data_IF_354222298065
#
_entry.id   IF_354222298065
#
_cell.length_a   1.000
_cell.length_b   1.000
_cell.length_c   1.000
_cell.angle_alpha   90.00
_cell.angle_beta   90.00
_cell.angle_gamma   90.00
#
_symmetry.space_group_name_H-M   'P 1'
#
loop_
_entity.id
_entity.type
_entity.pdbx_description
1 polymer ?
#
# COMPACT_ATOMS: atom_id res chain seq x y z
N UNK A 1 33.87 19.50 6.49
CA UNK A 1 34.75 19.08 5.42
C UNK A 1 34.27 17.68 5.33
N UNK A 2 34.23 17.50 3.65
CA UNK A 2 33.59 18.03 2.35
C UNK A 2 32.26 17.89 1.90
N UNK A 3 31.06 18.55 1.72
CA UNK A 3 30.57 17.90 0.73
C UNK A 3 30.89 18.02 -0.70
N UNK A 4 30.35 16.86 -1.60
CA UNK A 4 30.71 17.21 -2.83
C UNK A 4 29.57 16.40 -3.57
N UNK A 5 28.33 16.60 -3.69
CA UNK A 5 27.57 17.38 -5.52
C UNK A 5 28.71 16.73 -6.23
N UNK A 6 28.17 15.86 -7.47
CA UNK A 6 28.79 15.49 -8.55
C UNK A 6 27.40 15.97 -9.35
N UNK A 7 28.00 16.81 -10.68
CA UNK A 7 27.53 17.72 -11.10
C UNK A 7 26.49 17.27 -13.04
N UNK A 8 25.47 18.22 -12.85
CA UNK A 8 24.77 18.08 -14.17
C UNK A 8 25.46 18.82 -14.71
N UNK A 9 25.86 18.06 -16.56
CA UNK A 9 26.07 18.73 -17.70
C UNK A 9 27.61 18.77 -18.33
N UNK A 10 27.92 17.90 -18.63
CA UNK A 10 28.91 17.83 -19.73
C UNK A 10 28.09 17.50 -21.54
N UNK A 11 27.43 18.46 -21.91
CA UNK A 11 26.90 18.58 -23.45
C UNK A 11 28.28 17.57 -24.73
N UNK A 12 27.87 16.81 -25.09
CA UNK A 12 28.17 16.94 -26.64
C UNK A 12 27.76 16.80 -27.65
N UNK A 13 26.87 17.91 -28.62
CA UNK A 13 26.16 17.68 -29.46
C UNK A 13 26.57 17.66 -30.74
N UNK A 14 25.87 16.87 -31.63
CA UNK A 14 25.93 17.19 -33.19
C UNK A 14 24.94 17.72 -33.82
N UNK A 15 25.41 18.77 -34.67
CA UNK A 15 23.76 19.63 -35.44
C UNK A 15 23.67 18.64 -36.19
N UNK A 16 22.29 18.67 -36.92
CA UNK A 16 21.82 18.53 -38.42
C UNK A 16 22.50 18.94 -39.10
N UNK A 17 22.55 18.92 -40.11
CA UNK A 17 22.21 18.35 -42.09
C UNK A 17 21.07 18.19 -42.48
N UNK A 18 20.35 19.19 -42.85
CA UNK A 18 19.25 18.80 -44.26
C UNK A 18 19.40 19.09 -45.03
N UNK A 19 19.94 18.86 -46.50
CA UNK A 19 19.71 19.05 -47.77
C UNK A 19 19.34 17.70 -48.51
N UNK A 20 18.54 16.80 -49.39
CA UNK A 20 17.50 17.74 -50.26
C UNK A 20 17.85 17.02 -51.83
N UNK A 21 17.09 16.26 -51.63
CA UNK A 21 16.39 15.36 -53.23
C UNK A 21 17.52 15.15 -54.17
N UNK A 22 16.83 13.80 -54.33
CA UNK A 22 17.50 12.63 -55.41
C UNK A 22 18.24 12.09 -55.71
N UNK A 23 18.31 10.55 -55.65
CA UNK A 23 18.68 9.96 -56.97
C UNK A 23 20.15 9.02 -56.65
N UNK A 24 19.84 7.91 -56.26
CA UNK A 24 21.74 6.74 -57.00
C UNK A 24 22.42 6.45 -57.11
N UNK A 25 22.94 5.53 -56.19
CA UNK A 25 24.33 5.40 -56.60
C UNK A 25 24.58 3.82 -56.88
N UNK A 26 24.35 3.16 -58.14
CA UNK A 26 24.59 1.85 -58.75
C UNK A 26 25.84 1.90 -58.99
N UNK A 27 26.59 1.01 -58.53
CA UNK A 27 28.14 0.45 -58.39
C UNK A 27 27.40 -0.66 -59.74
N UNK A 28 28.30 -0.94 -60.49
CA UNK A 28 28.37 -2.11 -62.23
C UNK A 28 29.23 -2.86 -62.08
N UNK A 29 28.98 -4.13 -61.22
CA UNK A 29 29.89 -5.15 -61.33
C UNK A 29 29.24 -6.54 -61.29
N UNK A 30 28.65 -6.62 -62.37
CA UNK A 30 28.48 -8.23 -62.86
C UNK A 30 29.30 -8.84 -63.40
N UNK A 31 29.95 -9.87 -62.85
CA UNK A 31 30.50 -10.94 -63.37
C UNK A 31 30.19 -12.10 -62.37
N UNK A 32 29.45 -12.87 -63.51
CA UNK A 32 28.80 -14.37 -63.02
C UNK A 32 30.40 -14.99 -63.13
N UNK A 33 30.61 -15.96 -62.17
CA UNK A 33 31.35 -17.27 -62.14
C UNK A 33 31.08 -18.09 -60.89
N UNK A 34 30.42 -19.14 -60.91
CA UNK A 34 30.73 -20.59 -60.07
C UNK A 34 31.70 -20.38 -58.86
N UNK A 35 30.88 -20.35 -57.61
CA UNK A 35 31.40 -20.64 -56.37
C UNK A 35 30.01 -21.72 -55.38
N UNK A 36 30.51 -23.02 -55.74
CA UNK A 36 29.70 -24.11 -54.62
C UNK A 36 28.69 -23.44 -53.40
N UNK A 37 27.96 -24.59 -53.69
CA UNK A 37 26.70 -25.02 -52.34
C UNK A 37 27.97 -25.34 -51.53
N UNK A 38 27.93 -24.25 -49.72
CA UNK A 38 28.06 -25.25 -48.65
C UNK A 38 26.78 -24.37 -47.85
N UNK A 39 25.98 -25.43 -47.46
CA UNK A 39 25.12 -25.80 -46.76
C UNK A 39 25.04 -24.75 -45.41
N UNK A 40 24.12 -23.16 -45.39
CA UNK A 40 23.27 -22.98 -44.29
C UNK A 40 22.61 -23.72 -43.82
N UNK A 41 22.49 -24.40 -42.29
CA UNK A 41 21.20 -24.89 -41.80
C UNK A 41 20.34 -23.65 -41.61
N UNK A 42 19.01 -23.63 -41.96
CA UNK A 42 17.85 -23.06 -42.56
C UNK A 42 17.32 -23.06 -40.69
N UNK A 43 17.72 -22.43 -39.80
CA UNK A 43 17.29 -22.23 -38.55
C UNK A 43 15.69 -21.56 -39.08
N UNK A 44 14.71 -22.12 -38.50
CA UNK A 44 13.52 -21.74 -38.59
C UNK A 44 13.39 -21.23 -36.97
N UNK A 45 12.97 -19.87 -36.66
CA UNK A 45 12.83 -19.34 -35.57
C UNK A 45 11.65 -19.47 -35.36
N UNK A 46 10.43 -21.02 -34.93
CA UNK A 46 9.66 -20.53 -34.98
C UNK A 46 9.39 -20.27 -32.93
N UNK A 47 8.95 -18.82 -33.35
CA UNK A 47 8.66 -18.35 -31.88
C UNK A 47 7.32 -18.94 -31.14
N UNK A 48 7.04 -19.45 -30.42
CA UNK A 48 6.24 -19.80 -30.03
C UNK A 48 5.00 -18.81 -29.18
N UNK A 49 4.12 -18.72 -29.89
CA UNK A 49 3.22 -17.64 -30.27
C UNK A 49 2.23 -16.72 -28.52
N UNK A 50 3.24 -17.36 -27.21
CA UNK A 50 2.39 -17.45 -26.09
C UNK A 50 3.37 -16.19 -25.35
N UNK A 51 4.39 -16.31 -25.59
CA UNK A 51 5.08 -15.32 -24.59
C UNK A 51 5.13 -13.57 -25.35
N UNK A 52 4.68 -12.58 -24.12
CA UNK A 52 3.92 -11.55 -24.46
C UNK A 52 5.73 -10.52 -25.25
N UNK A 53 5.54 -9.50 -26.07
CA UNK A 53 6.53 -8.71 -25.97
C UNK A 53 7.30 -8.58 -25.13
N UNK A 54 8.19 -9.47 -24.93
CA UNK A 54 10.00 -8.93 -24.20
C UNK A 54 10.96 -7.57 -24.74
N UNK A 55 10.28 -7.22 -24.38
CA UNK A 55 11.15 -5.58 -25.07
C UNK A 55 13.06 -5.79 -24.80
N UNK A 56 13.24 -6.42 -24.13
CA UNK A 56 14.91 -6.76 -23.84
C UNK A 56 15.52 -7.95 -24.90
N UNK A 57 14.64 -8.22 -25.41
CA UNK A 57 14.91 -9.05 -26.93
C UNK A 57 15.46 -8.32 -28.17
N UNK A 58 14.66 -7.42 -28.03
CA UNK A 58 14.60 -6.17 -29.41
C UNK A 58 16.01 -5.28 -29.36
N UNK A 59 16.74 -5.69 -30.51
CA UNK A 59 17.80 -5.05 -31.03
C UNK A 59 19.27 -5.70 -30.74
N UNK A 60 19.11 -7.21 -29.79
CA UNK A 60 20.40 -7.49 -29.67
C UNK A 60 20.89 -8.51 -30.83
N UNK A 61 21.98 -8.74 -31.06
CA UNK A 61 22.52 -9.78 -32.50
C UNK A 61 22.06 -10.23 -32.25
N UNK A 62 22.16 -11.85 -33.10
CA UNK A 62 21.89 -12.97 -32.78
C UNK A 62 22.76 -13.54 -31.96
N UNK A 63 24.03 -13.32 -31.94
CA UNK A 63 24.66 -14.00 -30.82
C UNK A 63 24.65 -13.35 -28.99
N UNK A 64 23.82 -12.28 -29.39
CA UNK A 64 23.53 -11.88 -27.99
C UNK A 64 22.43 -12.47 -27.53
N UNK A 65 21.41 -12.65 -28.52
CA UNK A 65 20.17 -13.23 -28.03
C UNK A 65 20.70 -14.28 -27.79
N UNK A 66 21.46 -15.50 -27.80
CA UNK A 66 21.46 -16.73 -27.90
C UNK A 66 22.16 -16.88 -26.48
N UNK A 67 23.25 -15.63 -26.09
CA UNK A 67 23.43 -15.91 -24.94
C UNK A 67 23.53 -15.49 -23.39
N UNK A 68 21.92 -14.45 -23.66
CA UNK A 68 21.20 -13.84 -23.04
C UNK A 68 19.92 -15.52 -22.79
N UNK A 69 19.52 -16.13 -24.06
CA UNK A 69 18.37 -17.00 -23.75
C UNK A 69 19.25 -18.09 -22.69
N UNK A 70 20.34 -18.69 -23.00
CA UNK A 70 21.19 -19.79 -22.15
C UNK A 70 21.66 -19.33 -20.88
N UNK A 71 21.83 -17.54 -20.78
CA UNK A 71 22.00 -17.51 -18.88
C UNK A 71 20.77 -17.40 -18.55
N UNK A 72 19.15 -17.12 -19.47
CA UNK A 72 18.02 -17.25 -18.51
C UNK A 72 17.08 -19.00 -18.49
N UNK A 73 18.23 -19.73 -19.22
CA UNK A 73 18.02 -21.43 -19.53
C UNK A 73 18.53 -21.71 -17.69
N UNK A 74 19.92 -21.47 -17.74
CA UNK A 74 20.63 -21.85 -16.84
C UNK A 74 20.20 -21.42 -15.65
N UNK A 75 19.71 -19.61 -15.42
CA UNK A 75 18.83 -19.69 -13.91
C UNK A 75 17.58 -20.10 -13.44
N UNK A 76 16.65 -20.67 -14.98
CA UNK A 76 15.72 -21.34 -14.71
C UNK A 76 15.88 -22.37 -13.82
N UNK A 77 17.17 -23.26 -14.61
CA UNK A 77 17.54 -24.36 -14.18
C UNK A 77 18.12 -24.96 -12.79
N UNK A 78 19.07 -23.61 -12.41
CA UNK A 78 19.64 -23.57 -10.73
C UNK A 78 18.39 -23.12 -9.85
N UNK A 79 17.48 -22.02 -10.46
CA UNK A 79 16.27 -22.06 -9.56
C UNK A 79 15.40 -23.20 -9.27
N UNK A 80 15.11 -24.08 -10.69
CA UNK A 80 14.28 -25.27 -10.66
C UNK A 80 14.89 -26.25 -9.86
N UNK A 81 16.31 -26.16 -9.60
CA UNK A 81 17.38 -27.33 -8.56
C UNK A 81 17.12 -26.89 -7.56
N UNK A 82 17.65 -25.67 -6.97
CA UNK A 82 16.53 -25.03 -5.87
C UNK A 82 15.23 -25.46 -5.13
N UNK A 83 14.04 -25.09 -5.97
CA UNK A 83 12.62 -25.74 -5.62
C UNK A 83 12.79 -26.78 -5.19
N UNK A 84 13.48 -28.24 -5.90
CA UNK A 84 12.90 -29.05 -5.84
C UNK A 84 14.16 -29.68 -4.54
N UNK A 85 15.05 -29.21 -4.23
CA UNK A 85 15.73 -29.19 -2.81
C UNK A 85 15.03 -29.11 -1.97
N UNK A 86 14.01 -28.04 -1.77
CA UNK A 86 13.10 -27.22 -1.09
C UNK A 86 11.89 -28.50 -0.87
N UNK A 87 11.23 -28.71 -1.82
CA UNK A 87 10.51 -29.98 -2.15
C UNK A 87 10.90 -30.74 -0.67
N UNK A 88 11.86 -31.70 -1.42
CA UNK A 88 12.36 -32.94 -0.94
C UNK A 88 12.46 -32.54 0.59
N UNK A 89 13.01 -31.50 1.23
CA UNK A 89 13.30 -31.37 2.54
C UNK A 89 11.93 -31.06 3.52
N UNK A 90 11.23 -30.24 2.50
CA UNK A 90 9.56 -30.00 3.03
C UNK A 90 9.04 -31.53 3.24
N UNK A 91 8.93 -32.02 2.65
CA UNK A 91 8.09 -33.68 2.48
C UNK A 91 8.68 -34.32 3.24
N UNK A 92 10.11 -34.56 3.74
CA UNK A 92 11.24 -35.68 4.72
C UNK A 92 10.36 -34.26 6.52
N UNK A 93 10.46 -33.52 6.17
CA UNK A 93 9.95 -32.67 7.45
C UNK A 93 8.28 -32.96 7.72
N UNK A 94 7.57 -32.78 6.78
CA UNK A 94 6.20 -33.17 7.17
C UNK A 94 6.14 -34.49 7.25
N UNK A 95 6.51 -35.47 6.27
CA UNK A 95 6.25 -37.24 6.87
C UNK A 95 6.66 -37.33 8.53
N UNK A 96 8.09 -36.29 8.84
CA UNK A 96 8.49 -36.60 10.64
C UNK A 96 7.32 -35.75 11.29
N UNK A 97 6.20 -35.32 10.76
CA UNK A 97 5.52 -34.80 11.80
C UNK A 97 6.19 -33.33 12.17
N UNK A 98 6.76 -32.46 11.48
CA UNK A 98 7.52 -31.18 11.79
C UNK A 98 6.96 -30.44 10.66
N UNK A 99 5.56 -29.78 10.77
CA UNK A 99 4.58 -29.05 9.77
C UNK A 99 5.57 -27.49 10.10
N UNK A 100 5.61 -26.99 11.01
CA UNK A 100 5.78 -25.50 10.91
C UNK A 100 7.26 -25.30 10.00
N UNK A 101 8.75 -26.43 10.40
CA UNK A 101 9.78 -26.52 9.39
C UNK A 101 9.59 -26.74 8.00
N UNK A 102 8.30 -28.01 7.45
CA UNK A 102 7.80 -28.02 6.33
C UNK A 102 7.39 -26.50 6.03
N UNK A 103 6.77 -26.19 6.50
CA UNK A 103 5.76 -24.89 5.71
C UNK A 103 6.92 -24.22 5.52
N UNK A 104 7.98 -23.63 5.76
CA UNK A 104 8.68 -22.62 5.79
C UNK A 104 9.53 -23.65 4.20
N UNK A 105 10.09 -24.64 4.36
CA UNK A 105 10.40 -25.21 3.26
C UNK A 105 9.86 -25.33 2.07
N UNK A 106 7.97 -25.19 2.28
CA UNK A 106 7.04 -25.35 0.71
C UNK A 106 6.89 -24.06 0.69
N UNK A 107 6.70 -23.19 1.48
CA UNK A 107 7.24 -21.07 1.06
C UNK A 107 8.20 -20.79 0.44
N UNK A 108 9.31 -21.70 0.68
CA UNK A 108 10.25 -21.13 -0.10
C UNK A 108 10.95 -21.63 -1.68
N UNK A 109 10.05 -22.99 -1.89
CA UNK A 109 9.64 -23.42 -2.90
C UNK A 109 8.97 -23.24 -4.03
N UNK A 110 7.66 -22.37 -3.79
CA UNK A 110 7.04 -21.43 -4.60
C UNK A 110 7.82 -20.24 -4.56
N UNK A 111 8.43 -19.20 -4.16
CA UNK A 111 8.78 -18.30 -4.30
C UNK A 111 10.00 -18.44 -5.58
N UNK A 112 10.40 -19.84 -5.80
CA UNK A 112 11.33 -20.52 -7.16
C UNK A 112 10.60 -20.44 -7.85
N UNK A 113 9.52 -21.50 -7.84
CA UNK A 113 8.46 -21.85 -8.96
C UNK A 113 7.16 -22.48 -8.35
N UNK A 114 6.08 -21.80 -9.22
CA UNK A 114 4.76 -21.97 -8.52
C UNK A 114 4.44 -23.48 -8.98
N UNK A 115 4.10 -24.27 -8.41
CA UNK A 115 3.08 -25.54 -8.12
C UNK A 115 2.26 -25.40 -7.06
N UNK A 116 1.01 -26.00 -7.54
CA UNK A 116 -0.60 -25.96 -6.80
C UNK A 116 -0.07 -27.41 -5.89
N UNK A 117 0.40 -28.25 -6.68
CA UNK A 117 0.82 -29.25 -5.55
C UNK A 117 2.12 -28.83 -4.19
N UNK A 118 2.94 -28.03 -4.22
CA UNK A 118 3.63 -27.48 -3.71
C UNK A 118 2.64 -26.43 -2.13
N UNK A 119 1.82 -25.75 -3.11
CA UNK A 119 0.76 -24.86 -2.23
C UNK A 119 -0.05 -25.78 -1.61
N UNK A 120 -0.80 -27.06 -2.03
CA UNK A 120 -1.29 -28.08 -1.34
C UNK A 120 -0.93 -28.28 -0.18
N UNK A 121 0.60 -28.79 -0.25
CA UNK A 121 1.11 -29.16 0.77
C UNK A 121 1.34 -28.02 1.84
N UNK A 122 1.75 -26.63 1.44
CA UNK A 122 1.92 -25.78 2.03
C UNK A 122 1.05 -25.33 3.16
N UNK A 123 -0.48 -25.57 2.70
CA UNK A 123 -1.62 -25.51 3.93
C UNK A 123 -1.94 -26.65 4.18
N UNK A 124 -1.41 -27.88 3.88
CA UNK A 124 -1.45 -29.13 4.66
C UNK A 124 -0.56 -29.00 5.68
N UNK A 125 0.55 -28.34 6.19
CA UNK A 125 1.76 -28.15 6.88
C UNK A 125 1.25 -27.15 7.45
N UNK A 126 0.23 -25.82 7.35
CA UNK A 126 -0.25 -24.72 8.03
C UNK A 126 -1.09 -25.30 8.82
N UNK A 127 -2.46 -26.14 8.10
CA UNK A 127 -3.31 -26.79 9.51
C UNK A 127 -2.70 -27.71 10.46
N UNK A 128 -1.23 -28.13 10.36
CA UNK A 128 -1.23 -29.46 10.85
C UNK A 128 -1.49 -30.89 10.79
N UNK A 129 -1.80 -30.37 9.22
CA UNK A 129 -2.09 -32.05 8.39
C UNK A 129 -3.46 -31.68 8.74
N UNK A 130 -4.39 -30.73 8.47
CA UNK A 130 -5.84 -30.68 8.60
C UNK A 130 -6.50 -30.81 9.88
N UNK A 131 -5.80 -30.78 11.01
CA UNK A 131 -5.69 -31.13 12.31
C UNK A 131 -6.52 -29.86 13.21
N UNK A 132 -5.94 -28.81 12.51
CA UNK A 132 -6.08 -27.46 13.42
C UNK A 132 -6.21 -26.46 12.07
N UNK A 133 -7.07 -25.58 12.45
CA UNK A 133 -7.35 -24.21 11.69
C UNK A 133 -7.35 -22.98 12.42
N UNK A 134 -6.81 -23.01 13.53
CA UNK A 134 -6.40 -21.86 14.08
C UNK A 134 -5.52 -20.60 13.02
N UNK A 135 -4.44 -21.36 12.80
CA UNK A 135 -3.24 -20.86 11.59
C UNK A 135 -4.11 -20.24 10.94
N UNK A 136 -4.59 -20.49 9.83
CA UNK A 136 -5.53 -19.74 8.79
C UNK A 136 -6.08 -18.53 9.09
N UNK A 137 -6.46 -18.14 10.50
CA UNK A 137 -7.05 -17.05 11.45
C UNK A 137 -6.26 -16.12 11.78
N UNK A 138 -4.85 -16.46 11.42
CA UNK A 138 -4.29 -15.08 11.36
C UNK A 138 -4.13 -14.29 10.31
N UNK A 139 -4.45 -12.98 10.20
CA UNK A 139 -4.14 -11.91 8.97
C UNK A 139 -3.49 -11.95 8.43
N UNK A 140 -2.21 -12.12 8.52
CA UNK A 140 -1.55 -12.42 6.95
C UNK A 140 -1.92 -14.03 6.13
N UNK A 141 -1.80 -14.86 7.11
CA UNK A 141 -2.38 -16.23 6.93
C UNK A 141 -3.62 -16.16 5.88
N UNK A 142 -4.30 -15.82 6.32
CA UNK A 142 -6.25 -15.09 5.46
C UNK A 142 -5.69 -14.57 4.85
N UNK A 143 -5.19 -14.03 4.18
CA UNK A 143 -4.77 -12.66 3.15
C UNK A 143 -4.13 -13.83 2.39
N UNK A 144 -3.08 -14.62 2.32
CA UNK A 144 -2.26 -15.40 1.65
C UNK A 144 -3.17 -16.79 1.12
N UNK A 145 -3.66 -17.07 1.55
CA UNK A 145 -4.66 -18.57 1.87
C UNK A 145 -6.67 -17.79 1.19
N UNK A 146 -6.86 -16.34 1.05
CA UNK A 146 -7.92 -15.97 -0.27
C UNK A 146 -7.19 -16.04 -1.48
N UNK A 147 -5.81 -15.30 -1.70
CA UNK A 147 -5.27 -15.64 -2.96
C UNK A 147 -4.90 -16.83 -3.27
N UNK A 148 -4.73 -17.78 -2.72
CA UNK A 148 -4.61 -19.32 -3.07
C UNK A 148 -5.55 -19.89 -4.11
N UNK A 149 -4.68 -20.70 -4.99
CA UNK A 149 -5.71 -21.32 -5.98
C UNK A 149 -6.41 -21.88 -5.63
N UNK A 150 -7.78 -21.94 -6.39
CA UNK A 150 -9.07 -22.30 -5.83
C UNK A 150 -9.27 -23.86 -5.68
N UNK A 151 -8.24 -24.96 -6.48
CA UNK A 151 -8.68 -25.85 -6.35
C UNK A 151 -7.74 -26.52 -4.77
N UNK A 152 -7.08 -25.78 -4.42
CA UNK A 152 -6.29 -25.78 -3.12
C UNK A 152 -7.06 -25.23 -1.83
N UNK A 153 -7.90 -23.99 -2.30
CA UNK A 153 -8.94 -23.28 -1.19
C UNK A 153 -9.97 -24.36 -1.01
N UNK A 154 -10.56 -24.98 -2.10
CA UNK A 154 -11.89 -25.96 -2.10
C UNK A 154 -11.31 -27.10 -1.01
N UNK A 155 -10.17 -27.99 -1.15
CA UNK A 155 -9.82 -28.74 -0.45
C UNK A 155 -9.20 -28.15 1.28
N UNK A 156 -8.74 -27.59 1.42
CA UNK A 156 -9.29 -27.29 3.03
C UNK A 156 -10.41 -26.83 3.81
N UNK A 157 -11.53 -25.92 2.70
CA UNK A 157 -12.62 -25.85 2.79
C UNK A 157 -13.39 -27.14 2.93
N UNK A 158 -13.49 -28.26 2.41
CA UNK A 158 -13.70 -29.37 2.58
C UNK A 158 -13.63 -30.07 4.07
N UNK A 159 -12.74 -29.86 4.72
CA UNK A 159 -12.36 -30.33 5.83
C UNK A 159 -12.77 -29.08 6.49
N UNK A 160 -12.73 -27.57 6.86
CA UNK A 160 -13.04 -27.14 8.15
C UNK A 160 -13.78 -26.15 7.55
N UNK A 161 -14.49 -26.32 6.82
CA UNK A 161 -15.58 -24.83 5.69
C UNK A 161 -17.07 -25.08 6.76
N UNK A 162 -17.36 -26.18 7.16
CA UNK A 162 -18.45 -26.15 8.32
C UNK A 162 -17.69 -25.83 9.63
N UNK A 163 -17.03 -26.14 10.12
CA UNK A 163 -16.54 -25.49 11.59
C UNK A 163 -16.11 -23.96 11.35
N UNK A 164 -15.53 -23.56 10.23
CA UNK A 164 -15.03 -22.35 10.24
C UNK A 164 -16.02 -21.40 10.08
N UNK A 165 -17.77 -22.00 9.83
CA UNK A 165 -18.63 -21.36 9.68
C UNK A 165 -19.59 -21.50 10.95
N UNK A 166 -18.86 -22.35 11.81
CA UNK A 166 -20.33 -22.37 12.85
C UNK A 166 -18.70 -21.54 13.62
N UNK A 167 -17.82 -21.33 13.81
CA UNK A 167 -16.96 -20.03 14.28
C UNK A 167 -17.30 -18.64 13.97
N UNK A 168 -17.66 -18.72 12.87
CA UNK A 168 -18.17 -16.75 12.15
C UNK A 168 -19.66 -17.10 13.07
N UNK A 169 -20.44 -17.57 13.20
CA UNK A 169 -21.54 -17.45 13.58
C UNK A 169 -21.91 -17.30 14.69
N UNK A 170 -20.80 -18.02 15.58
CA UNK A 170 -20.60 -17.64 16.86
C UNK A 170 -19.75 -16.29 17.35
N UNK A 171 -18.95 -16.37 16.65
CA UNK A 171 -18.33 -15.06 16.55
C UNK A 171 -19.49 -13.72 16.77
N UNK A 172 -20.32 -13.78 15.63
CA UNK A 172 -20.79 -12.99 14.95
C UNK A 172 -21.95 -12.67 16.89
N UNK A 173 -22.50 -13.21 16.61
CA UNK A 173 -23.80 -13.50 17.92
C UNK A 173 -22.98 -12.77 19.26
N UNK A 174 -21.86 -13.09 19.46
CA UNK A 174 -21.02 -12.36 20.93
C UNK A 174 -20.52 -10.92 20.58
N UNK A 175 -20.59 -10.78 19.15
CA UNK A 175 -19.81 -9.25 18.40
C UNK A 175 -20.77 -8.42 18.52
N UNK A 176 -22.51 -8.64 17.94
CA UNK A 176 -22.93 -8.35 17.58
C UNK A 176 -24.05 -7.28 19.33
N UNK A 177 -24.17 -7.96 20.69
CA UNK A 177 -24.62 -7.33 21.57
C UNK A 177 -23.62 -6.04 22.54
N UNK A 178 -21.79 -6.14 21.98
CA UNK A 178 -20.85 -5.54 21.99
C UNK A 178 -20.75 -4.34 21.13
N UNK A 179 -20.95 -4.17 20.05
CA UNK A 179 -21.32 -3.15 19.46
C UNK A 179 -22.29 -2.16 19.73
N UNK A 180 -23.37 -2.97 20.45
CA UNK A 180 -24.43 -1.64 20.98
C UNK A 180 -23.98 -1.26 21.76
N UNK A 181 -23.37 -1.78 23.11
CA UNK A 181 -23.13 -1.05 24.27
C UNK A 181 -21.77 -0.29 24.07
N UNK A 182 -20.65 -0.76 23.20
CA UNK A 182 -19.45 0.47 22.96
C UNK A 182 -20.07 1.58 22.35
N UNK A 183 -20.90 1.22 21.36
CA UNK A 183 -21.04 2.44 20.36
C UNK A 183 -21.93 3.48 20.94
N UNK A 184 -22.99 2.89 22.30
CA UNK A 184 -23.68 3.33 23.26
C UNK A 184 -22.49 4.54 24.12
N UNK A 185 -21.90 3.43 24.74
CA UNK A 185 -20.48 4.18 25.47
C UNK A 185 -19.92 5.07 25.20
N UNK A 186 -19.07 4.72 23.86
CA UNK A 186 -18.68 6.09 23.24
C UNK A 186 -19.65 7.17 23.21
N UNK A 187 -21.11 7.37 22.24
CA UNK A 187 -22.03 8.28 21.89
C UNK A 187 -22.47 9.47 23.54
N UNK A 188 -22.37 8.46 25.12
CA UNK A 188 -22.66 8.81 25.70
C UNK A 188 -21.58 9.92 26.44
N UNK A 189 -20.49 9.30 26.22
CA UNK A 189 -18.99 10.09 26.30
C UNK A 189 -18.49 10.84 25.26
N UNK A 190 -19.09 11.02 24.22
CA UNK A 190 -18.78 12.00 23.10
C UNK A 190 -19.11 13.49 23.73
N UNK A 191 -19.75 13.59 24.06
CA UNK A 191 -20.60 15.04 24.42
C UNK A 191 -20.16 15.66 26.07
N UNK A 192 -19.13 15.02 27.31
CA UNK A 192 -18.81 15.65 28.21
C UNK A 192 -17.62 15.79 27.76
N UNK A 193 -16.63 14.63 26.66
CA UNK A 193 -15.42 15.03 26.16
C UNK A 193 -15.28 16.46 25.36
N UNK A 194 -16.55 16.55 24.78
CA UNK A 194 -16.20 17.67 23.23
C UNK A 194 -16.65 19.00 24.35
N UNK A 195 -17.22 19.24 25.77
CA UNK A 195 -17.34 20.38 26.42
C UNK A 195 -16.39 20.48 27.45
N UNK A 196 -15.18 19.37 27.81
CA UNK A 196 -14.53 19.52 28.65
C UNK A 196 -12.78 20.30 27.42
N UNK A 197 -12.95 19.67 26.43
CA UNK A 197 -12.25 20.60 24.89
C UNK A 197 -12.31 21.22 24.94
N UNK A 198 -14.09 22.01 24.55
CA UNK A 198 -14.10 23.61 24.66
C UNK A 198 -13.66 24.59 25.65
N UNK A 199 -14.46 23.72 26.94
CA UNK A 199 -13.64 24.65 27.97
C UNK A 199 -11.93 24.72 28.31
N UNK A 200 -11.36 24.24 27.83
CA UNK A 200 -9.85 24.78 28.08
C UNK A 200 -9.23 25.49 26.38
N UNK A 201 -10.24 25.13 25.65
CA UNK A 201 -9.36 25.44 24.48
C UNK A 201 -9.65 27.14 24.49
N UNK A 202 -10.96 27.48 24.58
CA UNK A 202 -11.66 28.79 25.07
C UNK A 202 -10.74 29.92 26.12
N UNK A 203 -10.23 28.91 27.18
CA UNK A 203 -9.27 29.75 28.21
C UNK A 203 -7.70 29.35 27.66
N UNK A 204 -7.46 28.66 27.10
CA UNK A 204 -5.87 28.66 26.41
C UNK A 204 -5.78 29.83 25.45
N UNK A 205 -7.08 30.37 24.55
CA UNK A 205 -7.12 30.98 23.73
C UNK A 205 -6.75 32.36 24.76
N UNK A 206 -7.58 32.62 25.65
CA UNK A 206 -8.36 34.06 26.32
C UNK A 206 -6.43 34.53 26.85
N UNK A 207 -6.16 32.90 27.64
CA UNK A 207 -4.72 33.40 28.33
C UNK A 207 -3.53 33.60 27.21
N UNK A 208 -3.71 33.20 25.69
CA UNK A 208 -2.96 33.33 24.52
C UNK A 208 -3.20 34.55 24.17
N UNK A 209 -4.27 35.53 24.45
CA UNK A 209 -4.36 36.73 23.83
C UNK A 209 -3.67 38.10 24.87
N UNK A 210 -4.14 37.48 26.22
CA UNK A 210 -3.28 38.20 27.29
C UNK A 210 -2.21 38.55 27.10
N UNK A 211 -1.00 36.78 27.03
CA UNK A 211 0.33 36.97 26.76
C UNK A 211 0.74 37.87 25.71
N UNK A 212 -0.25 37.59 24.37
CA UNK A 212 0.19 38.49 23.11
C UNK A 212 0.45 40.21 24.02
N UNK A 213 -0.77 40.64 24.15
CA UNK A 213 -0.70 42.03 24.79
C UNK A 213 -0.03 42.65 25.64
N UNK A 214 0.48 41.64 26.91
CA UNK A 214 1.78 41.80 27.74
C UNK A 214 2.97 41.87 26.71
N UNK A 215 3.23 41.13 25.90
CA UNK A 215 4.96 41.17 25.27
C UNK A 215 4.95 42.35 24.16
N UNK A 216 3.70 42.36 23.37
CA UNK A 216 3.70 43.50 23.04
C UNK A 216 4.12 45.03 23.96
N UNK A 217 3.63 44.96 25.14
CA UNK A 217 3.23 45.76 26.06
C UNK A 217 5.00 46.09 26.56
N UNK A 218 5.72 45.14 26.21
CA UNK A 218 7.35 44.85 26.64
C UNK A 218 7.89 45.53 25.36
N UNK A 219 7.47 45.38 24.02
CA UNK A 219 8.15 45.77 22.73
C UNK A 219 8.26 47.09 22.67
N UNK A 220 6.97 47.59 22.76
CA UNK A 220 6.58 49.10 22.82
C UNK A 220 7.47 50.03 24.16
N UNK A 221 6.58 49.68 25.32
CA UNK A 221 7.76 50.12 26.35
C UNK A 221 9.54 50.31 26.13
N UNK A 222 9.94 49.04 25.82
CA UNK A 222 11.54 48.96 25.66
C UNK A 222 11.60 49.71 24.21
N UNK A 223 11.12 49.86 23.14
CA UNK A 223 11.56 51.08 21.90
C UNK A 223 11.36 52.41 22.55
N UNK A 224 10.98 52.79 24.02
CA UNK A 224 11.14 54.38 24.57
C UNK A 224 12.08 53.86 25.17
N UNK A 225 12.50 53.07 25.96
CA UNK A 225 13.88 53.00 27.00
C UNK A 225 14.93 53.92 26.61
N UNK A 226 15.22 54.24 25.29
CA UNK A 226 16.72 54.61 24.77
C UNK A 226 16.37 56.39 24.43
N UNK A 227 14.74 56.38 24.14
CA UNK A 227 14.76 58.17 23.54
C UNK A 227 13.98 58.67 24.76
N UNK A 228 13.58 58.04 26.27
CA UNK A 228 13.07 59.05 27.15
C UNK A 228 13.96 58.97 28.24
N UNK A 229 14.50 60.35 28.80
CA UNK A 229 14.82 60.47 30.28
C UNK A 229 14.35 59.95 31.15
N UNK A 230 12.66 59.58 30.93
CA UNK A 230 11.93 59.57 32.61
C UNK A 230 11.82 57.77 32.66
N UNK A 231 11.49 58.21 34.04
CA UNK A 231 11.81 56.06 34.26
C UNK A 231 10.59 55.55 34.15
N UNK A 232 9.38 56.18 33.56
CA UNK A 232 8.56 55.51 33.67
C UNK A 232 8.25 54.06 32.21
N UNK A 233 9.22 54.46 30.79
CA UNK A 233 9.91 52.97 30.36
C UNK A 233 10.27 51.87 30.84
N UNK A 234 11.49 52.01 31.83
CA UNK A 234 12.19 51.38 32.66
C UNK A 234 10.63 50.38 33.75
N UNK A 235 9.82 51.17 34.29
CA UNK A 235 9.15 50.27 35.26
C UNK A 235 7.94 49.61 34.31
N UNK A 236 6.81 50.33 33.21
CA UNK A 236 6.17 49.53 32.22
C UNK A 236 6.99 48.34 31.62
N UNK A 237 8.49 48.03 31.61
CA UNK A 237 9.12 46.58 30.87
C UNK A 237 8.93 45.47 31.83
N UNK A 238 9.30 46.14 32.88
CA UNK A 238 9.61 45.29 34.20
C UNK A 238 8.49 44.46 34.88
N UNK A 239 7.60 45.60 34.72
CA UNK A 239 5.70 44.60 35.14
C UNK A 239 5.23 44.13 33.96
N UNK A 240 5.02 44.70 32.74
CA UNK A 240 4.73 43.76 31.39
C UNK A 240 5.61 42.72 31.52
N UNK A 241 7.31 42.18 32.06
CA UNK A 241 7.68 41.38 31.76
C UNK A 241 6.88 40.35 33.25
N UNK A 242 7.00 40.83 34.34
CA UNK A 242 6.29 40.12 35.51
C UNK A 242 4.91 39.25 34.85
N UNK A 243 4.23 40.11 34.45
CA UNK A 243 2.60 39.62 33.50
C UNK A 243 2.91 39.07 32.95
N UNK A 244 3.89 39.31 31.79
CA UNK A 244 4.23 38.06 30.33
C UNK A 244 4.64 36.69 31.37
N UNK A 245 5.69 36.67 31.99
CA UNK A 245 6.15 35.84 32.76
C UNK A 245 4.96 35.00 33.64
N UNK A 246 3.96 35.77 34.28
CA UNK A 246 2.82 34.95 34.91
C UNK A 246 1.75 34.16 33.78
N UNK A 247 1.53 34.86 33.13
CA UNK A 247 0.77 34.76 31.39
C UNK A 247 1.07 33.20 31.01
N UNK A 248 2.89 33.33 31.05
CA UNK A 248 3.21 32.45 30.33
C UNK A 248 3.05 31.28 31.25
N UNK A 249 3.01 30.83 32.05
CA UNK A 249 3.17 29.83 33.37
C UNK A 249 1.39 28.94 33.05
N UNK A 250 0.71 30.03 33.23
CA UNK A 250 -1.00 29.43 32.90
C UNK A 250 -1.20 29.20 31.39
N UNK A 251 -0.45 29.58 30.44
CA UNK A 251 -0.58 29.37 29.17
C UNK A 251 0.15 27.60 28.73
N UNK A 252 1.24 27.81 29.53
CA UNK A 252 1.75 26.19 29.15
C UNK A 252 1.10 24.89 30.46
N UNK A 253 0.28 25.54 31.36
CA UNK A 253 -1.12 24.52 32.03
C UNK A 253 -1.74 24.26 31.48
N UNK A 254 -2.95 25.46 30.54
CA UNK A 254 -4.05 25.17 30.18
C UNK A 254 -3.41 24.11 28.72
N UNK A 255 -2.07 24.50 27.93
CA UNK A 255 -1.66 24.06 26.76
C UNK A 255 -2.20 22.05 27.29
N UNK A 256 -1.10 22.09 28.37
CA UNK A 256 -1.11 20.46 29.04
C UNK A 256 -2.62 20.01 29.02
N UNK A 257 -3.15 20.88 29.43
CA UNK A 257 -5.00 20.54 29.89
C UNK A 257 -5.68 19.93 28.82
N UNK A 258 -5.32 20.83 27.50
CA UNK A 258 -6.20 21.01 26.76
C UNK A 258 -5.42 19.56 25.49
N UNK A 259 -4.42 18.99 25.69
CA UNK A 259 -3.85 18.33 25.27
C UNK A 259 -4.34 16.55 25.86
N UNK A 260 -4.61 16.98 27.02
CA UNK A 260 -5.20 15.58 27.94
C UNK A 260 -6.87 15.99 26.93
N UNK A 261 -7.10 16.57 27.17
CA UNK A 261 -8.82 16.60 26.80
C UNK A 261 -8.95 16.49 25.24
N UNK A 262 -7.86 16.81 24.91
CA UNK A 262 -7.98 16.38 22.82
C UNK A 262 -7.97 14.76 23.06
N UNK A 263 -6.84 14.45 23.66
CA UNK A 263 -6.31 12.60 23.71
C UNK A 263 -7.85 12.16 23.97
N UNK A 264 -8.38 12.75 25.47
CA UNK A 264 -9.40 11.52 25.41
C UNK A 264 -10.91 11.66 24.75
N UNK A 265 -11.04 13.00 23.91
CA UNK A 265 -12.07 12.85 22.64
C UNK A 265 -11.50 11.69 21.72
N UNK A 266 -10.00 11.34 21.45
CA UNK A 266 -9.63 10.68 20.55
C UNK A 266 -9.32 9.22 20.90
N UNK A 267 -9.39 9.21 21.65
CA UNK A 267 -8.77 7.69 22.65
C UNK A 267 -10.30 7.11 22.67
N UNK A 268 -11.49 8.13 23.07
CA UNK A 268 -12.95 7.48 22.93
C UNK A 268 -13.38 6.84 21.44
N UNK A 269 -12.55 7.49 20.57
CA UNK A 269 -13.24 6.85 19.46
C UNK A 269 -12.11 5.58 18.91
N UNK A 270 -11.28 4.83 19.78
CA UNK A 270 -10.59 3.81 19.36
C UNK A 270 -11.08 3.12 20.28
N UNK A 271 -11.82 1.88 19.45
CA UNK A 271 -12.24 0.59 20.16
C UNK A 271 -11.50 -0.13 21.53
N UNK A 272 -10.19 -0.31 21.18
CA UNK A 272 -9.21 -0.98 22.04
C UNK A 272 -8.91 0.42 23.17
N UNK A 273 -9.76 1.65 23.89
CA UNK A 273 -9.61 2.25 24.78
C UNK A 273 -10.44 1.65 26.14
N UNK A 274 -11.58 0.93 25.66
CA UNK A 274 -12.38 0.43 27.00
C UNK A 274 -11.93 -1.60 26.53
N UNK A 275 -11.84 -2.38 27.57
CA UNK A 275 -12.22 -3.65 28.07
C UNK A 275 -13.32 -4.73 26.46
N UNK A 276 -14.48 -3.79 26.71
CA UNK A 276 -15.53 -4.49 25.71
C UNK A 276 -15.33 -3.93 24.56
N UNK A 277 -14.47 -2.69 24.20
CA UNK A 277 -14.09 -2.60 22.87
C UNK A 277 -12.70 -3.25 22.19
N UNK A 278 -11.84 -3.60 23.23
CA UNK A 278 -11.24 -4.21 22.68
C UNK A 278 -11.36 -5.73 22.87
N UNK A 279 -12.39 -6.12 23.14
CA UNK A 279 -12.98 -7.97 23.25
C UNK A 279 -13.93 -7.64 21.88
N UNK A 280 -14.18 -6.26 21.42
CA UNK A 280 -14.61 -5.98 20.12
C UNK A 280 -14.03 -5.92 18.93
N UNK A 281 -13.00 -5.15 19.10
CA UNK A 281 -11.74 -4.94 18.41
C UNK A 281 -11.37 -6.50 17.94
N UNK A 282 -10.86 -7.66 18.93
CA UNK A 282 -10.36 -8.78 18.57
C UNK A 282 -11.08 -9.92 18.02
N UNK A 283 -12.45 -9.58 18.03
CA UNK A 283 -13.57 -10.30 17.57
C UNK A 283 -14.28 -9.73 16.19
N UNK A 284 -13.81 -8.52 15.69
CA UNK A 284 -13.61 -7.80 14.39
C UNK A 284 -12.96 -8.44 13.72
N UNK A 285 -11.76 -8.38 14.14
CA UNK A 285 -9.79 -8.72 13.44
C UNK A 285 -10.39 -10.23 13.01
N UNK A 286 -11.11 -11.32 14.15
CA UNK A 286 -11.09 -12.83 14.05
C UNK A 286 -12.47 -12.69 12.56
N UNK A 287 -13.52 -12.19 12.49
CA UNK A 287 -14.71 -11.87 11.79
C UNK A 287 -13.93 -11.53 10.37
N UNK A 288 -13.27 -10.50 10.34
CA UNK A 288 -12.43 -10.26 8.88
C UNK A 288 -11.95 -11.45 8.33
N UNK A 289 -10.90 -12.25 9.25
CA UNK A 289 -10.01 -13.54 9.32
C UNK A 289 -11.07 -14.26 8.62
N UNK A 290 -12.14 -14.58 9.27
CA UNK A 290 -12.82 -15.85 8.41
C UNK A 290 -13.74 -15.36 7.70
N UNK A 291 -14.33 -14.74 7.42
CA UNK A 291 -14.65 -14.14 6.12
C UNK A 291 -13.64 -13.88 5.13
N UNK A 292 -12.91 -13.57 4.73
CA UNK A 292 -11.33 -13.89 3.84
C UNK A 292 -11.01 -15.35 3.87
N UNK A 293 -11.27 -15.89 4.48
CA UNK A 293 -11.03 -17.79 4.43
C UNK A 293 -11.85 -18.06 3.83
N UNK A 294 -13.38 -17.98 4.41
CA UNK A 294 -14.34 -19.17 3.75
C UNK A 294 -14.93 -18.14 2.34
N UNK A 295 -14.83 -16.64 2.37
CA UNK A 295 -15.48 -15.69 1.37
C UNK A 295 -14.57 -15.80 0.25
N UNK A 296 -13.00 -15.41 1.07
CA UNK A 296 -12.17 -15.43 -0.50
C UNK A 296 -11.85 -13.62 -0.28
N UNK A 297 -11.14 -13.03 -0.87
CA UNK A 297 -10.82 -11.59 -1.15
C UNK A 297 -11.71 -11.26 -2.23
N UNK A 298 -12.96 -10.15 -1.66
CA UNK A 298 -13.61 -9.08 -2.36
C UNK A 298 -12.93 -9.26 -4.05
N UNK A 299 -13.60 -9.95 -4.67
CA UNK A 299 -13.42 -9.36 -6.66
C UNK A 299 -13.30 -8.39 -6.42
N UNK A 300 -12.01 -7.18 -6.73
CA UNK A 300 -12.64 -5.80 -7.39
C UNK A 300 -13.01 -5.81 -8.53
N UNK A 301 -14.24 -5.82 -8.32
CA UNK A 301 -15.09 -5.71 -9.72
C UNK A 301 -14.08 -4.59 -10.79
N UNK A 302 -13.99 -5.31 -11.78
CA UNK A 302 -13.00 -4.78 -12.77
C UNK A 302 -14.11 -3.87 -13.50
N UNK A 303 -15.20 -2.62 -13.10
CA UNK A 303 -16.43 -2.17 -13.74
C UNK A 303 -15.72 -0.67 -13.94
N UNK A 304 -14.42 -0.55 -14.22
CA UNK A 304 -14.11 0.91 -14.64
C UNK A 304 -13.42 0.95 -16.08
N UNK A 305 -13.74 0.07 -16.91
CA UNK A 305 -12.93 0.49 -18.30
C UNK A 305 -13.89 -0.09 -19.35
N UNK A 306 -15.02 0.52 -19.04
CA UNK A 306 -16.28 0.30 -20.55
C UNK A 306 -16.88 1.78 -20.25
N UNK A 307 -16.79 2.65 -19.87
CA UNK A 307 -17.51 3.96 -20.47
C UNK A 307 -16.45 4.52 -21.57
N UNK A 308 -16.50 4.44 -23.03
CA UNK A 308 -16.22 5.22 -24.42
C UNK A 308 -17.18 5.70 -24.50
N UNK A 309 -17.84 6.49 -23.94
CA UNK A 309 -18.33 7.83 -24.78
C UNK A 309 -18.14 8.51 -25.45
N UNK A 310 -19.01 7.74 -26.85
CA UNK A 310 -18.48 8.27 -28.17
C UNK A 310 -19.19 9.61 -27.86
N UNK A 311 -18.36 10.55 -28.32
CA UNK A 311 -18.41 11.94 -29.02
C UNK A 311 -18.58 11.99 -30.16
N UNK A 312 -19.99 12.64 -30.91
CA UNK A 312 -19.76 13.06 -32.42
C UNK A 312 -20.81 12.59 -32.89
N UNK A 313 -22.13 12.48 -33.01
CA UNK A 313 -22.96 12.55 -34.17
C UNK A 313 -23.47 14.03 -34.47
N UNK A 314 -23.09 15.07 -34.68
CA UNK A 314 -23.76 16.02 -35.22
C UNK A 314 -24.20 15.62 -36.66
N UNK A 315 -25.71 15.99 -36.55
CA UNK A 315 -26.42 16.43 -38.08
C UNK A 315 -28.22 16.99 -37.63
N UNK A 316 -27.86 18.08 -38.19
CA UNK A 316 -28.47 18.54 -38.69
C UNK A 316 -30.42 19.26 -38.43
N UNK A 317 -30.73 20.08 -37.74
CA UNK A 317 -31.81 20.87 -37.98
C UNK A 317 -32.87 20.05 -38.50
N UNK A 318 -34.46 20.27 -38.19
CA UNK A 318 -35.66 21.06 -38.53
C UNK A 318 -36.15 21.28 -37.34
N UNK A 319 -36.69 22.22 -37.00
CA UNK A 319 -38.51 22.55 -36.19
C UNK A 319 -39.40 22.44 -36.90
N UNK A 320 -40.40 22.24 -36.47
CA UNK A 320 -42.27 22.33 -37.03
C UNK A 320 -42.93 21.27 -36.53
N UNK A 321 -44.31 21.18 -35.94
CA UNK A 321 -45.12 22.09 -35.93
C UNK A 321 -45.95 21.23 -34.71
N UNK A 322 -46.44 22.22 -33.66
CA UNK A 322 -47.66 22.02 -33.15
C UNK A 322 -48.23 20.42 -32.81
N UNK A 323 -48.64 20.97 -31.48
CA UNK A 323 -50.06 20.37 -31.43
C UNK A 323 -50.71 19.84 -29.61
N UNK A 324 -51.24 20.89 -29.12
CA UNK A 324 -52.45 20.49 -28.35
C UNK A 324 -51.72 19.58 -26.70
N UNK A 325 -52.10 20.42 -25.79
CA UNK A 325 -52.44 19.77 -24.54
C UNK A 325 -54.15 19.42 -24.38
N UNK A 326 -54.44 18.62 -24.12
CA UNK A 326 -55.92 18.14 -23.25
C UNK A 326 -55.68 16.92 -22.50
#
# INVERSE_FOLDING_TARGET
MEERIIDKDELRGVKRKRTGGEEDAVDELSTDADAADEGMPDYTLEFDEGDGYDEDLVGLTPSQLQEELERRERLREEAHAECVKYLASGEEKFAAGKFREAEKDFSSALEYEYSEESEERLYAAMTDNYTDAQRLLIPDNAERFADAAESVRARVLDVFGDSLNEARQAAEAEAQPLRGVVSAGQEERRGPFAENKKYYLVRFLAVLAAFAVFAIGIAVSSSFLLRTQSSVPTILTITFGVLTFAAFVVLIFFARKLLVAARLCRDNERLSSTEEGAQLEELEERLACLALVLDGAPEQDADDENQDEDPDETSDASPDEDADEN
#
